data_IF_975001608750
#
_entry.id   IF_975001608750
#
_cell.length_a   1.000
_cell.length_b   1.000
_cell.length_c   1.000
_cell.angle_alpha   90.00
_cell.angle_beta   90.00
_cell.angle_gamma   90.00
#
_symmetry.space_group_name_H-M   'P 1'
#
loop_
_entity.id
_entity.type
_entity.pdbx_description
1 polymer ?
#
# COMPACT_ATOMS: atom_id res chain seq x y z
N UNK A 1 -0.89 52.77 -11.84
CA UNK A 1 -1.68 54.22 -12.09
C UNK A 1 -0.33 55.40 -11.77
N UNK A 2 -0.59 56.51 -12.21
CA UNK A 2 0.23 57.65 -12.41
C UNK A 2 1.27 58.00 -11.44
N UNK A 3 2.21 58.54 -11.04
CA UNK A 3 2.74 59.90 -11.86
C UNK A 3 3.95 60.36 -12.07
N UNK A 4 4.62 60.47 -13.10
CA UNK A 4 5.65 61.32 -13.40
C UNK A 4 6.51 61.87 -12.46
N UNK A 5 8.35 61.83 -12.83
CA UNK A 5 9.11 62.33 -13.91
C UNK A 5 9.22 63.92 -14.02
N UNK A 6 10.45 64.23 -13.45
CA UNK A 6 10.96 65.01 -14.29
C UNK A 6 12.52 65.15 -14.45
N UNK A 7 13.27 64.97 -15.72
CA UNK A 7 14.81 65.22 -15.23
C UNK A 7 15.54 66.69 -16.42
N UNK A 8 16.60 67.02 -15.39
CA UNK A 8 17.50 67.79 -16.74
C UNK A 8 16.55 69.44 -16.75
N UNK A 9 17.82 70.36 -15.81
CA UNK A 9 18.06 71.41 -17.12
C UNK A 9 19.27 72.01 -16.06
N UNK A 10 20.36 71.68 -16.97
CA UNK A 10 21.81 72.91 -17.14
C UNK A 10 21.67 73.50 -18.11
N UNK A 11 22.27 74.79 -17.94
CA UNK A 11 22.84 76.05 -18.43
C UNK A 11 23.58 77.08 -18.31
N UNK A 12 24.74 77.61 -18.23
CA UNK A 12 25.19 78.35 -18.04
C UNK A 12 24.94 79.90 -18.07
N UNK A 13 25.18 80.80 -17.12
CA UNK A 13 26.15 81.93 -17.13
C UNK A 13 26.66 82.83 -16.25
N UNK A 14 27.53 83.87 -16.91
CA UNK A 14 28.70 84.18 -15.72
C UNK A 14 28.40 85.89 -16.29
N UNK A 15 28.82 86.84 -15.69
CA UNK A 15 29.96 87.53 -14.63
C UNK A 15 28.58 88.28 -13.63
N UNK A 16 29.25 89.10 -12.49
CA UNK A 16 30.19 89.73 -12.47
C UNK A 16 30.02 90.37 -11.18
N UNK A 17 30.97 91.36 -10.47
CA UNK A 17 31.64 92.56 -9.92
C UNK A 17 31.26 92.31 -8.30
N UNK A 18 31.94 93.29 -7.60
CA UNK A 18 32.28 93.64 -6.28
C UNK A 18 31.23 94.64 -5.80
N UNK A 19 30.78 94.45 -4.78
CA UNK A 19 30.90 95.64 -3.39
C UNK A 19 30.50 95.49 -2.04
N UNK A 20 31.07 96.07 -1.16
CA UNK A 20 31.50 96.13 0.18
C UNK A 20 30.52 96.63 0.59
N UNK A 21 29.26 96.24 1.95
CA UNK A 21 28.72 96.54 2.49
C UNK A 21 28.24 96.48 3.87
N UNK A 22 28.91 96.52 4.52
CA UNK A 22 28.46 96.91 6.13
C UNK A 22 27.49 95.69 7.15
N UNK A 23 28.48 95.89 8.43
CA UNK A 23 28.11 95.46 9.49
C UNK A 23 26.45 94.84 10.12
N UNK A 24 26.63 93.97 10.42
CA UNK A 24 25.16 94.06 11.48
C UNK A 24 25.24 93.56 12.66
N UNK A 25 24.82 94.15 13.67
CA UNK A 25 25.79 94.42 15.37
C UNK A 25 24.67 93.31 15.97
N UNK A 26 25.31 92.47 16.72
CA UNK A 26 24.44 92.04 18.57
C UNK A 26 23.48 90.92 18.26
N UNK A 27 23.39 90.06 18.87
CA UNK A 27 22.08 89.29 19.68
C UNK A 27 23.68 88.88 21.00
N UNK A 28 23.49 89.93 22.19
CA UNK A 28 24.81 89.73 23.35
C UNK A 28 24.31 87.89 23.95
N UNK A 29 25.03 87.23 23.63
CA UNK A 29 25.47 86.22 24.57
C UNK A 29 26.10 86.56 25.90
N UNK A 30 25.13 86.76 26.98
CA UNK A 30 25.25 86.88 28.88
C UNK A 30 26.52 85.35 29.18
N UNK A 31 27.94 85.86 29.44
CA UNK A 31 28.05 84.47 29.91
C UNK A 31 29.61 85.31 30.34
N UNK A 32 28.99 84.74 31.77
CA UNK A 32 29.85 85.06 32.89
C UNK A 32 30.63 83.76 32.99
N UNK A 33 32.31 84.15 33.50
CA UNK A 33 33.44 82.80 33.27
C UNK A 33 32.89 82.22 34.23
N UNK A 34 31.93 81.95 35.10
CA UNK A 34 31.79 80.49 35.86
C UNK A 34 30.92 79.48 35.23
N UNK A 35 30.67 79.36 33.77
CA UNK A 35 29.98 78.52 33.29
C UNK A 35 30.60 77.63 31.83
N UNK A 36 32.20 77.74 31.97
CA UNK A 36 33.59 76.87 31.47
C UNK A 36 33.51 76.06 31.92
N UNK A 37 33.61 75.36 33.49
CA UNK A 37 33.47 74.41 33.97
C UNK A 37 32.40 73.41 33.78
N UNK A 38 31.00 73.88 33.95
CA UNK A 38 29.90 73.08 33.57
C UNK A 38 29.91 72.68 31.92
N UNK A 39 30.07 73.25 31.62
CA UNK A 39 30.12 72.81 29.83
C UNK A 39 30.97 71.85 29.47
N UNK A 40 32.51 72.24 30.29
CA UNK A 40 33.57 70.60 30.12
C UNK A 40 33.21 69.64 31.27
N UNK A 41 32.53 69.81 32.43
CA UNK A 41 32.35 68.37 32.80
C UNK A 41 31.32 67.94 32.04
N UNK A 42 30.19 68.70 31.48
CA UNK A 42 29.03 68.00 30.55
C UNK A 42 29.81 67.45 29.46
N UNK A 43 30.82 67.61 28.56
CA UNK A 43 31.52 67.33 27.36
C UNK A 43 31.71 65.86 27.76
N UNK A 44 32.86 66.05 29.17
CA UNK A 44 33.53 64.62 29.40
C UNK A 44 32.34 63.78 29.56
N UNK A 45 31.08 63.79 30.13
CA UNK A 45 30.14 62.79 30.39
C UNK A 45 29.34 62.53 29.15
N UNK A 46 29.41 63.14 28.24
CA UNK A 46 28.58 63.20 26.81
C UNK A 46 29.95 62.26 25.92
N UNK A 47 30.92 62.27 25.90
CA UNK A 47 32.06 61.42 25.64
C UNK A 47 32.32 59.97 26.58
N UNK A 48 32.17 60.07 27.64
CA UNK A 48 31.97 58.74 28.57
C UNK A 48 30.85 57.82 28.34
N UNK A 49 29.67 58.40 27.91
CA UNK A 49 27.84 58.26 26.91
C UNK A 49 28.15 57.67 25.73
N UNK A 50 28.90 58.50 24.98
CA UNK A 50 29.02 57.61 23.62
C UNK A 50 29.94 56.66 23.52
N UNK A 51 31.03 56.49 24.52
CA UNK A 51 32.07 55.16 24.67
C UNK A 51 31.18 53.86 25.29
N UNK A 52 29.89 54.01 25.76
CA UNK A 52 29.24 53.13 26.87
C UNK A 52 28.22 52.71 25.44
N UNK A 53 27.64 53.62 24.77
CA UNK A 53 26.74 53.36 23.52
C UNK A 53 27.43 52.55 22.50
N UNK A 54 28.55 52.74 22.08
CA UNK A 54 29.67 51.81 21.08
C UNK A 54 29.82 50.72 21.49
N UNK A 55 29.72 50.43 22.89
CA UNK A 55 30.05 49.08 23.85
C UNK A 55 28.81 48.04 23.71
N UNK A 56 27.99 48.86 24.17
CA UNK A 56 26.43 48.19 24.42
C UNK A 56 25.95 47.84 22.83
N UNK A 57 26.30 48.76 21.65
CA UNK A 57 25.96 48.70 20.14
C UNK A 57 26.63 47.63 19.46
N UNK A 58 28.20 47.35 19.94
CA UNK A 58 29.10 46.14 19.41
C UNK A 58 28.31 44.87 20.13
N UNK A 59 28.33 44.83 21.13
CA UNK A 59 27.36 43.68 21.83
C UNK A 59 26.03 42.99 21.23
N UNK A 60 25.64 43.94 21.41
CA UNK A 60 24.18 43.77 20.21
C UNK A 60 23.99 43.06 18.90
N UNK A 61 24.99 43.53 17.91
CA UNK A 61 25.31 43.25 16.91
C UNK A 61 26.18 41.52 16.68
N UNK A 62 26.95 40.98 18.22
CA UNK A 62 27.47 40.42 18.31
C UNK A 62 26.41 39.07 18.49
N UNK A 63 25.77 39.42 19.76
CA UNK A 63 23.93 38.74 20.02
C UNK A 63 23.30 38.40 18.64
N UNK A 64 22.88 39.66 17.77
CA UNK A 64 22.17 39.18 16.84
C UNK A 64 22.72 38.88 15.54
N UNK A 65 24.05 38.44 15.35
CA UNK A 65 24.77 37.61 14.33
C UNK A 65 24.83 36.15 15.38
N UNK A 66 24.89 35.70 16.19
CA UNK A 66 24.90 34.34 16.78
C UNK A 66 23.18 33.79 16.68
N UNK A 67 21.90 34.81 16.78
CA UNK A 67 21.05 34.54 16.88
C UNK A 67 20.48 34.24 14.94
N UNK A 68 20.88 35.14 14.79
CA UNK A 68 20.91 34.63 13.29
C UNK A 68 21.46 33.78 12.35
N UNK A 69 22.50 33.29 12.76
CA UNK A 69 23.35 31.85 12.61
C UNK A 69 22.52 30.63 12.63
N UNK A 70 22.18 30.78 14.64
CA UNK A 70 21.35 29.55 14.77
C UNK A 70 19.76 29.62 14.13
N UNK A 71 19.37 30.72 14.03
CA UNK A 71 18.31 30.77 12.89
C UNK A 71 18.09 30.23 11.56
N UNK A 72 19.43 30.33 10.75
CA UNK A 72 20.27 29.52 9.58
C UNK A 72 19.99 27.73 10.04
N UNK A 73 20.72 27.45 11.05
CA UNK A 73 21.21 26.13 11.36
C UNK A 73 19.59 25.09 11.77
N UNK A 74 18.76 25.98 12.39
CA UNK A 74 17.54 25.39 12.93
C UNK A 74 16.75 25.03 11.42
N UNK A 75 16.87 25.91 10.10
CA UNK A 75 16.00 26.34 9.07
C UNK A 75 16.54 25.27 8.37
N UNK A 76 18.24 25.40 8.38
CA UNK A 76 18.78 23.39 7.93
C UNK A 76 18.07 22.72 8.55
N UNK A 77 18.00 22.05 9.54
CA UNK A 77 17.94 21.13 10.49
C UNK A 77 16.47 20.57 10.36
N UNK A 78 15.47 21.53 10.30
CA UNK A 78 14.04 21.17 9.72
C UNK A 78 14.14 20.78 8.25
N UNK A 79 14.71 21.62 7.10
CA UNK A 79 14.45 21.51 6.07
C UNK A 79 14.95 19.86 5.97
N UNK A 80 16.01 19.41 6.92
CA UNK A 80 16.40 18.14 6.67
C UNK A 80 16.21 16.91 7.76
N UNK A 81 15.33 17.60 8.24
CA UNK A 81 14.10 16.45 9.05
C UNK A 81 13.19 16.25 8.21
N UNK A 82 12.52 17.16 7.77
CA UNK A 82 11.09 17.37 6.50
C UNK A 82 11.39 15.91 5.55
N UNK A 83 12.39 16.48 4.70
CA UNK A 83 12.90 15.68 3.82
C UNK A 83 12.99 14.37 4.06
N UNK A 84 13.90 14.10 4.99
CA UNK A 84 13.66 12.64 5.76
C UNK A 84 12.33 12.01 6.56
N UNK A 85 11.17 12.79 6.88
CA UNK A 85 9.59 12.19 7.20
C UNK A 85 9.31 11.96 5.89
N UNK A 86 9.33 13.00 4.60
CA UNK A 86 8.74 12.44 3.47
C UNK A 86 9.65 11.23 2.68
N UNK A 87 10.88 10.88 3.13
CA UNK A 87 11.40 10.12 2.43
C UNK A 87 10.41 8.92 3.38
N UNK A 88 10.36 8.77 4.46
CA UNK A 88 10.00 7.95 5.18
C UNK A 88 8.49 7.70 5.15
N UNK A 89 7.61 8.79 4.55
CA UNK A 89 6.32 8.32 4.56
C UNK A 89 6.41 7.73 3.05
N UNK A 90 7.33 8.28 2.28
CA UNK A 90 7.15 7.74 0.92
C UNK A 90 7.57 6.06 0.67
N UNK A 91 8.60 5.99 1.92
CA UNK A 91 8.83 4.32 1.90
C UNK A 91 8.00 3.14 2.48
N UNK A 92 7.04 4.08 3.63
CA UNK A 92 5.65 3.38 4.21
C UNK A 92 4.90 3.47 3.33
N UNK A 93 3.98 3.86 2.90
CA UNK A 93 2.87 3.93 1.84
C UNK A 93 3.35 3.02 0.67
N UNK A 94 4.63 2.67 0.06
CA UNK A 94 5.17 2.08 -0.58
C UNK A 94 4.86 0.52 0.23
N UNK A 95 5.52 0.44 1.44
CA UNK A 95 5.36 -1.12 1.97
C UNK A 95 3.84 -1.12 2.35
N UNK A 96 3.23 -0.53 2.47
CA UNK A 96 1.24 -0.34 2.29
C UNK A 96 0.86 -0.99 1.58
N UNK A 97 1.21 -0.55 0.01
CA UNK A 97 1.16 -0.61 -0.99
C UNK A 97 1.35 -1.93 -1.40
N UNK A 98 2.64 -2.78 -0.85
CA UNK A 98 2.74 -3.83 -1.47
C UNK A 98 2.51 -5.18 -0.56
N UNK A 99 1.80 -4.67 0.59
CA UNK A 99 1.12 -5.36 1.89
C UNK A 99 -0.19 -5.62 1.33
N UNK A 100 -1.33 -4.54 0.83
CA UNK A 100 -2.25 -5.08 0.47
C UNK A 100 -2.56 -6.04 -1.30
N UNK A 101 -1.56 -5.38 -1.98
CA UNK A 101 -1.08 -6.44 -2.86
C UNK A 101 -0.98 -8.21 -2.35
N UNK A 102 0.19 -7.99 -1.65
CA UNK A 102 0.19 -9.34 -1.25
C UNK A 102 -1.16 -10.03 -0.24
N UNK A 103 -1.87 -9.45 0.27
CA UNK A 103 -2.77 -9.69 0.97
C UNK A 103 -4.24 -9.99 0.10
N UNK A 104 -4.27 -9.45 -1.23
CA UNK A 104 -5.26 -9.91 -2.00
C UNK A 104 -5.34 -11.03 -2.38
N UNK A 105 -3.69 -11.60 -2.83
CA UNK A 105 -2.61 -12.36 -3.19
C UNK A 105 -3.19 -13.66 -2.65
N UNK A 106 -3.22 -13.68 -1.05
CA UNK A 106 -3.22 -14.84 -0.40
C UNK A 106 -4.78 -14.72 -0.53
N UNK A 107 -5.39 -13.67 -0.18
CA UNK A 107 -6.89 -14.01 0.11
C UNK A 107 -7.61 -15.00 -1.48
N UNK A 108 -6.93 -14.43 -2.68
CA UNK A 108 -7.64 -15.02 -4.00
C UNK A 108 -6.69 -16.57 -3.59
N UNK A 109 -5.86 -16.70 -3.13
CA UNK A 109 -5.06 -17.86 -3.38
C UNK A 109 -5.87 -19.01 -2.32
N UNK A 110 -6.57 -18.50 -1.53
CA UNK A 110 -7.04 -18.86 -0.23
C UNK A 110 -8.41 -19.60 -0.85
N UNK A 111 -8.97 -18.81 -1.44
CA UNK A 111 -10.33 -18.50 -2.27
C UNK A 111 -10.29 -20.00 -3.22
N UNK A 112 -9.54 -19.84 -4.00
CA UNK A 112 -9.15 -20.72 -5.06
C UNK A 112 -8.82 -22.18 -4.73
N UNK A 113 -7.95 -22.31 -3.50
CA UNK A 113 -7.88 -23.56 -2.76
C UNK A 113 -8.97 -24.00 -1.84
N UNK A 114 -10.00 -23.38 -1.79
CA UNK A 114 -11.25 -23.62 -0.56
C UNK A 114 -12.15 -24.33 -2.17
N UNK A 115 -12.41 -23.72 -3.17
CA UNK A 115 -13.11 -24.03 -4.09
C UNK A 115 -12.36 -25.21 -4.55
N UNK A 116 -11.20 -25.44 -4.84
CA UNK A 116 -10.62 -26.67 -5.19
C UNK A 116 -10.51 -27.91 -4.40
N UNK A 117 -10.99 -27.75 -3.40
CA UNK A 117 -11.19 -28.61 -2.06
C UNK A 117 -12.63 -29.05 -2.24
N UNK A 118 -13.53 -28.46 -2.67
CA UNK A 118 -14.90 -28.86 -2.61
C UNK A 118 -14.81 -29.57 -4.14
N UNK A 119 -14.54 -28.74 -5.02
CA UNK A 119 -14.09 -29.95 -6.24
C UNK A 119 -14.18 -31.26 -6.09
N UNK A 120 -12.84 -31.37 -5.60
CA UNK A 120 -12.21 -32.96 -5.22
C UNK A 120 -12.92 -33.57 -3.97
N UNK A 121 -13.62 -32.80 -3.23
CA UNK A 121 -14.79 -33.29 -1.87
C UNK A 121 -15.43 -34.14 -3.08
N UNK A 122 -16.33 -33.21 -3.88
CA UNK A 122 -17.58 -33.95 -4.60
C UNK A 122 -17.01 -34.99 -5.86
N UNK A 123 -15.97 -35.02 -6.43
CA UNK A 123 -15.36 -35.92 -7.02
C UNK A 123 -14.75 -36.99 -6.19
N UNK A 124 -14.50 -36.95 -5.24
CA UNK A 124 -14.44 -37.97 -4.56
C UNK A 124 -15.87 -38.69 -4.09
N UNK A 125 -16.66 -37.75 -3.74
CA UNK A 125 -18.42 -38.58 -3.46
C UNK A 125 -18.62 -39.26 -4.17
N UNK A 126 -18.35 -38.58 -5.65
CA UNK A 126 -18.76 -39.26 -7.26
C UNK A 126 -18.20 -40.94 -7.01
N UNK A 127 -16.78 -40.61 -7.11
CA UNK A 127 -15.81 -41.75 -7.38
C UNK A 127 -16.85 -43.12 -6.15
N UNK A 128 -16.88 -42.69 -5.07
CA UNK A 128 -17.33 -43.12 -3.98
C UNK A 128 -18.71 -44.56 -4.07
N UNK A 129 -20.10 -43.51 -4.91
CA UNK A 129 -20.87 -43.47 -5.52
C UNK A 129 -20.71 -44.51 -6.43
N UNK A 130 -20.48 -44.11 -7.60
CA UNK A 130 -19.67 -45.12 -8.75
C UNK A 130 -19.14 -46.58 -8.69
N UNK A 131 -18.24 -46.60 -7.61
CA UNK A 131 -17.97 -47.87 -6.87
C UNK A 131 -19.08 -48.25 -5.81
N UNK A 132 -19.74 -47.92 -5.27
CA UNK A 132 -21.22 -48.65 -4.70
C UNK A 132 -22.14 -49.42 -5.90
N UNK A 133 -22.23 -48.48 -6.80
CA UNK A 133 -22.98 -48.34 -7.59
C UNK A 133 -22.74 -49.92 -8.91
N UNK A 134 -21.51 -50.02 -9.02
CA UNK A 134 -20.89 -50.79 -9.64
C UNK A 134 -20.95 -52.31 -9.16
N UNK A 135 -20.65 -52.46 -8.02
CA UNK A 135 -20.83 -53.61 -6.86
C UNK A 135 -22.21 -53.76 -6.45
N UNK A 136 -22.61 -53.10 -6.51
CA UNK A 136 -24.79 -53.57 -6.99
C UNK A 136 -24.48 -53.85 -8.21
N UNK A 137 -24.18 -53.40 -9.40
CA UNK A 137 -24.55 -54.13 -10.44
C UNK A 137 -23.81 -55.30 -10.82
N UNK A 138 -22.75 -55.52 -10.49
CA UNK A 138 -22.03 -56.89 -10.37
C UNK A 138 -23.06 -57.94 -9.55
N UNK A 139 -23.80 -57.68 -8.37
CA UNK A 139 -24.73 -58.64 -7.64
C UNK A 139 -25.93 -58.46 -8.38
N UNK A 140 -26.43 -57.41 -9.51
CA UNK A 140 -27.44 -57.64 -9.79
C UNK A 140 -27.58 -57.82 -11.38
N UNK A 141 -26.58 -58.79 -11.99
CA UNK A 141 -26.26 -59.65 -12.95
C UNK A 141 -26.98 -60.22 -12.93
N UNK A 142 -28.77 -60.88 -13.55
CA UNK A 142 -28.49 -61.89 -13.61
C UNK A 142 -27.40 -63.09 -15.06
N UNK A 143 -26.50 -64.33 -14.13
CA UNK A 143 -25.51 -64.42 -14.97
C UNK A 143 -26.12 -65.54 -15.99
N UNK A 144 -27.15 -65.39 -16.51
CA UNK A 144 -28.07 -66.58 -17.69
C UNK A 144 -28.23 -65.91 -18.86
N UNK A 145 -27.73 -66.22 -20.12
CA UNK A 145 -28.70 -66.30 -21.06
C UNK A 145 -29.96 -65.91 -21.62
N UNK A 146 -30.24 -65.29 -22.45
CA UNK A 146 -31.57 -64.76 -22.47
C UNK A 146 -32.53 -66.01 -22.80
N UNK A 147 -33.55 -66.17 -21.80
CA UNK A 147 -34.89 -66.86 -21.94
C UNK A 147 -34.42 -68.40 -21.19
N UNK A 148 -33.26 -68.09 -20.25
CA UNK A 148 -32.73 -68.88 -19.33
C UNK A 148 -33.59 -68.22 -17.84
N UNK A 149 -33.59 -69.11 -16.71
CA UNK A 149 -34.32 -69.00 -15.54
C UNK A 149 -33.00 -69.50 -14.27
N UNK A 150 -32.89 -67.92 -14.18
CA UNK A 150 -31.83 -68.00 -12.47
C UNK A 150 -32.30 -68.26 -11.40
N UNK A 151 -32.02 -69.30 -10.98
CA UNK A 151 -32.00 -69.86 -9.62
C UNK A 151 -31.08 -70.25 -8.81
N UNK A 152 -30.67 -69.38 -7.74
CA UNK A 152 -29.93 -69.91 -6.40
C UNK A 152 -28.09 -69.41 -7.08
N UNK A 153 -28.04 -70.33 -8.38
CA UNK A 153 -26.61 -69.99 -8.53
C UNK A 153 -26.15 -70.85 -9.89
N UNK A 154 -27.04 -70.90 -10.50
CA UNK A 154 -27.40 -72.18 -11.81
C UNK A 154 -28.69 -71.27 -12.73
N UNK A 155 -28.55 -71.72 -13.92
CA UNK A 155 -29.41 -71.16 -14.83
C UNK A 155 -29.86 -72.19 -15.42
N UNK A 156 -31.65 -72.48 -16.01
CA UNK A 156 -32.44 -73.43 -16.11
C UNK A 156 -33.06 -73.13 -17.44
N UNK A 157 -33.13 -74.01 -18.58
CA UNK A 157 -33.85 -73.34 -19.40
C UNK A 157 -34.33 -74.95 -19.83
N UNK A 158 -36.47 -74.53 -19.88
CA UNK A 158 -37.21 -75.76 -20.56
C UNK A 158 -37.07 -75.70 -21.83
N UNK A 159 -36.62 -76.78 -22.49
CA UNK A 159 -36.89 -77.06 -23.67
C UNK A 159 -38.48 -76.77 -24.04
N UNK A 160 -38.78 -76.33 -25.32
CA UNK A 160 -39.93 -75.96 -26.04
C UNK A 160 -40.57 -77.75 -26.65
N UNK A 161 -39.76 -78.18 -27.31
CA UNK A 161 -40.55 -79.27 -27.56
C UNK A 161 -39.97 -81.13 -27.02
N UNK A 162 -40.85 -82.21 -26.98
CA UNK A 162 -40.18 -83.26 -26.62
C UNK A 162 -39.38 -83.73 -27.26
N UNK A 163 -38.38 -83.92 -26.71
CA UNK A 163 -37.29 -85.10 -27.34
C UNK A 163 -36.89 -86.50 -26.22
N UNK A 164 -36.39 -87.23 -27.00
CA UNK A 164 -35.89 -88.56 -26.05
C UNK A 164 -35.15 -88.13 -25.31
N UNK A 165 -35.01 -89.56 -24.39
CA UNK A 165 -34.11 -89.03 -23.25
C UNK A 165 -32.54 -88.67 -23.69
N UNK A 166 -32.14 -89.26 -24.77
CA UNK A 166 -30.46 -89.20 -25.50
C UNK A 166 -30.53 -88.33 -26.00
N UNK A 167 -31.74 -87.62 -26.66
CA UNK A 167 -31.55 -86.37 -27.60
C UNK A 167 -31.60 -84.82 -26.82
N UNK A 168 -32.43 -85.34 -25.79
CA UNK A 168 -32.46 -84.17 -24.87
C UNK A 168 -30.76 -83.96 -23.68
N UNK A 169 -30.13 -85.08 -23.44
CA UNK A 169 -29.00 -84.79 -23.29
C UNK A 169 -27.36 -84.03 -24.24
N UNK A 170 -27.79 -84.62 -25.55
CA UNK A 170 -27.39 -84.07 -26.23
C UNK A 170 -27.71 -82.32 -26.70
N UNK A 171 -29.04 -81.97 -26.86
CA UNK A 171 -29.56 -80.92 -26.52
C UNK A 171 -28.93 -79.70 -25.91
N UNK A 172 -28.44 -80.31 -24.48
CA UNK A 172 -28.37 -79.64 -23.62
C UNK A 172 -26.78 -79.23 -23.27
N UNK A 173 -25.82 -80.76 -23.98
CA UNK A 173 -24.56 -80.45 -24.51
C UNK A 173 -24.13 -79.48 -25.49
N UNK A 174 -25.06 -79.12 -26.54
CA UNK A 174 -24.77 -78.61 -27.43
C UNK A 174 -24.86 -76.48 -27.01
N UNK A 175 -25.75 -76.31 -25.83
CA UNK A 175 -25.74 -75.47 -25.29
C UNK A 175 -25.26 -74.95 -24.12
N UNK A 176 -23.67 -75.62 -24.23
CA UNK A 176 -22.31 -75.49 -23.04
C UNK A 176 -23.51 -75.92 -22.06
N UNK A 177 -24.26 -76.52 -21.42
CA UNK A 177 -25.21 -77.23 -20.20
C UNK A 177 -25.25 -78.76 -20.03
N UNK A 178 -26.08 -79.03 -19.03
CA UNK A 178 -26.18 -80.48 -18.89
C UNK A 178 -27.36 -81.05 -18.29
N UNK A 179 -27.95 -81.99 -18.93
CA UNK A 179 -29.42 -82.24 -18.35
C UNK A 179 -30.03 -81.99 -16.79
N UNK A 180 -30.66 -81.60 -16.54
CA UNK A 180 -30.88 -81.26 -15.07
C UNK A 180 -30.85 -82.64 -13.90
N UNK A 181 -30.04 -82.40 -13.13
CA UNK A 181 -29.95 -83.70 -12.04
C UNK A 181 -30.24 -82.75 -10.87
N UNK A 182 -31.66 -83.29 -10.57
CA UNK A 182 -32.00 -82.98 -9.32
C UNK A 182 -31.42 -83.81 -8.09
N UNK A 183 -30.51 -83.17 -7.34
CA UNK A 183 -29.93 -84.06 -6.16
C UNK A 183 -30.17 -83.83 -4.74
N UNK A 184 -31.01 -82.60 -4.45
CA UNK A 184 -31.82 -82.52 -3.05
C UNK A 184 -33.28 -81.86 -3.34
N UNK A 185 -34.19 -82.19 -2.25
CA UNK A 185 -35.74 -81.63 -1.94
C UNK A 185 -35.57 -80.61 -2.28
N UNK A 186 -33.87 -79.67 -1.66
CA UNK A 186 -34.16 -78.15 -1.84
C UNK A 186 -34.17 -77.52 -3.22
N UNK A 187 -34.48 -78.42 -4.31
CA UNK A 187 -34.19 -78.18 -5.41
C UNK A 187 -35.44 -77.91 -6.33
N UNK A 188 -36.42 -78.37 -5.11
CA UNK A 188 -37.96 -78.60 -5.79
C UNK A 188 -38.59 -77.71 -5.03
N UNK A 189 -38.50 -76.72 -4.45
CA UNK A 189 -38.88 -75.66 -3.55
C UNK A 189 -38.56 -74.52 -4.23
#
# INVERSE_FOLDING_TARGET
MTFDDLKIKTMKDHPDEKSNGKKAKGLPFLYSPWWCPVAVTLGVLCLGSVVIIIKLGVELSQVSDLLTQQQANLTHQKNKLERQISARQQAEEASQESQKELKEIIETLAQKLNEKSKEQMELHQQNLNLQETLKRAANCSAPCPQDWIWHKESCYLFSSGSLDWKKSQENCLSLDAKLLKINSTADLI
#
